data_IF_174735884654
#
_entry.id   IF_174735884654
#
_cell.length_a   1.000
_cell.length_b   1.000
_cell.length_c   1.000
_cell.angle_alpha   90.00
_cell.angle_beta   90.00
_cell.angle_gamma   90.00
#
_symmetry.space_group_name_H-M   'P 1'
#
loop_
_entity.id
_entity.type
_entity.pdbx_description
1 polymer ?
#
# COMPACT_ATOMS: atom_id res chain seq x y z
N UNK A 1 4.46 14.53 39.91
CA UNK A 1 5.18 14.76 38.94
C UNK A 1 5.46 13.63 38.13
N UNK A 2 4.72 12.96 37.26
CA UNK A 2 4.36 11.78 36.47
C UNK A 2 3.01 11.54 35.13
N UNK A 3 2.41 12.52 35.20
CA UNK A 3 1.42 12.34 34.48
C UNK A 3 1.63 12.67 32.69
N UNK A 4 2.77 13.81 32.64
CA UNK A 4 3.17 14.34 31.25
C UNK A 4 3.90 13.30 30.72
N UNK A 5 4.88 12.37 31.37
CA UNK A 5 6.21 11.28 31.04
C UNK A 5 5.10 10.29 30.34
N UNK A 6 4.17 9.39 31.26
CA UNK A 6 3.32 8.39 30.92
C UNK A 6 2.75 8.83 29.53
N UNK A 7 2.26 9.85 29.44
CA UNK A 7 1.36 9.90 28.37
C UNK A 7 2.09 10.45 26.85
N UNK A 8 3.35 10.86 27.39
CA UNK A 8 4.01 10.96 25.69
C UNK A 8 4.61 9.29 25.59
N UNK A 9 4.70 8.83 26.50
CA UNK A 9 5.56 7.50 26.29
C UNK A 9 4.61 7.02 25.24
N UNK A 10 2.70 6.57 25.64
CA UNK A 10 2.00 5.89 25.51
C UNK A 10 1.62 6.33 23.99
N UNK A 11 1.70 7.52 23.76
CA UNK A 11 1.50 8.12 22.19
C UNK A 11 2.39 7.85 21.17
N UNK A 12 3.77 7.51 21.78
CA UNK A 12 4.58 7.05 20.89
C UNK A 12 4.80 5.32 20.38
N UNK A 13 4.66 5.00 21.87
CA UNK A 13 4.20 3.40 21.83
C UNK A 13 3.00 3.02 20.81
N UNK A 14 1.68 3.62 20.35
CA UNK A 14 0.58 3.91 19.80
C UNK A 14 1.30 4.28 18.43
N UNK A 15 1.52 5.25 18.17
CA UNK A 15 2.71 5.32 16.15
C UNK A 15 3.42 4.42 16.14
N UNK A 16 4.22 3.67 17.06
CA UNK A 16 4.78 2.57 16.49
C UNK A 16 4.23 1.25 16.60
N UNK A 17 3.61 0.85 17.39
CA UNK A 17 2.01 0.20 16.78
C UNK A 17 1.52 0.05 15.17
N UNK A 18 0.64 1.78 15.29
CA UNK A 18 0.47 1.52 14.20
C UNK A 18 1.47 1.95 12.75
N UNK A 19 2.95 2.47 13.08
CA UNK A 19 4.00 2.16 12.07
C UNK A 19 3.76 0.46 11.52
N UNK A 20 3.84 -0.56 12.84
CA UNK A 20 4.07 -2.21 12.58
C UNK A 20 3.19 -2.57 11.76
N UNK A 21 1.68 -2.39 12.09
CA UNK A 21 0.60 -3.03 11.41
C UNK A 21 0.39 -2.01 10.20
N UNK A 22 0.75 -1.66 9.45
CA UNK A 22 1.13 -1.10 8.23
C UNK A 22 1.93 -1.87 7.20
N UNK A 23 3.36 -1.97 8.29
CA UNK A 23 4.28 -3.20 7.77
C UNK A 23 3.83 -4.68 7.60
N UNK A 24 3.43 -5.10 8.57
CA UNK A 24 2.49 -6.12 8.35
C UNK A 24 1.74 -6.83 7.29
N UNK A 25 0.13 -5.66 7.26
CA UNK A 25 -0.15 -5.76 5.93
C UNK A 25 0.00 -5.80 4.91
N UNK A 26 1.28 -4.60 4.91
CA UNK A 26 1.74 -4.27 3.51
C UNK A 26 2.43 -5.74 2.86
N UNK A 27 3.06 -6.70 3.87
CA UNK A 27 3.71 -7.72 3.46
C UNK A 27 2.93 -8.81 3.31
N UNK A 28 1.69 -8.77 3.64
CA UNK A 28 0.47 -9.97 3.27
C UNK A 28 -0.68 -9.65 2.29
N UNK A 29 -0.03 -8.33 2.00
CA UNK A 29 -1.45 -8.05 0.95
C UNK A 29 -1.01 -8.55 -0.63
N UNK A 30 -2.01 -8.92 -1.32
CA UNK A 30 -1.97 -9.71 -3.33
C UNK A 30 -1.73 -8.40 -4.07
N UNK A 31 -2.52 -7.33 -3.61
CA UNK A 31 -2.29 -5.71 -4.43
C UNK A 31 -1.82 -4.72 -3.08
N UNK A 32 -1.21 -3.72 -3.83
CA UNK A 32 -0.80 -2.23 -3.26
C UNK A 32 -0.63 -1.09 -4.73
N UNK A 33 -1.70 -0.14 -4.14
CA UNK A 33 -1.61 0.42 -5.16
C UNK A 33 -0.94 1.69 -4.40
N UNK A 34 0.16 2.48 -4.81
CA UNK A 34 1.04 3.84 -4.61
C UNK A 34 0.35 4.55 -5.28
N UNK A 35 -0.06 5.86 -4.38
CA UNK A 35 -0.84 6.91 -5.37
C UNK A 35 -0.19 8.43 -4.43
N UNK A 36 -0.08 9.10 -5.92
CA UNK A 36 0.36 10.49 -5.29
C UNK A 36 1.47 10.69 -4.50
N UNK A 37 2.35 10.23 -4.26
CA UNK A 37 3.61 10.34 -3.63
C UNK A 37 4.96 10.30 -3.93
N UNK A 38 5.80 11.09 -3.72
CA UNK A 38 7.29 11.02 -4.42
C UNK A 38 8.24 9.86 -4.20
N UNK A 39 7.83 9.18 -3.30
CA UNK A 39 7.88 7.84 -2.23
C UNK A 39 9.48 7.97 -1.94
N UNK A 40 9.93 8.82 -1.43
CA UNK A 40 11.18 9.06 -1.31
C UNK A 40 11.68 9.08 0.23
N UNK A 41 10.28 9.65 1.01
CA UNK A 41 10.20 9.50 2.75
C UNK A 41 10.52 8.45 3.01
N UNK A 42 10.76 7.96 4.20
CA UNK A 42 10.63 6.62 5.06
C UNK A 42 10.26 7.63 6.56
N UNK A 43 9.30 6.26 6.60
CA UNK A 43 9.58 4.65 6.48
C UNK A 43 8.46 4.07 5.50
N UNK A 44 7.73 5.20 5.10
CA UNK A 44 6.52 5.19 4.18
C UNK A 44 6.97 4.42 2.79
N UNK A 45 8.32 5.18 2.33
CA UNK A 45 9.00 4.40 1.00
C UNK A 45 9.25 3.09 1.06
N UNK A 46 9.07 2.69 1.96
CA UNK A 46 9.76 1.14 1.94
C UNK A 46 8.26 0.02 2.06
N UNK A 47 7.52 0.74 2.33
CA UNK A 47 5.96 -0.11 2.07
C UNK A 47 5.82 -1.07 0.92
N UNK A 48 6.11 -0.27 -0.32
CA UNK A 48 6.17 -1.05 -1.86
C UNK A 48 7.47 -2.03 -1.57
N UNK A 49 8.40 -1.94 -1.32
CA UNK A 49 9.23 -3.04 -1.08
C UNK A 49 8.87 -4.29 -0.37
N UNK A 50 8.49 -4.00 0.93
CA UNK A 50 7.39 -4.88 1.53
C UNK A 50 6.47 -5.83 0.81
N UNK A 51 5.67 -5.46 0.48
CA UNK A 51 4.18 -5.50 -0.59
C UNK A 51 5.07 -6.70 -1.51
N UNK A 52 5.92 -6.00 -2.78
CA UNK A 52 6.29 -6.75 -3.08
C UNK A 52 7.43 -7.84 -3.16
N UNK A 53 8.32 -7.77 -1.80
CA UNK A 53 8.61 -8.73 -1.11
C UNK A 53 7.63 -10.13 -0.81
N UNK A 54 6.18 -9.68 -0.22
CA UNK A 54 5.51 -10.69 -0.09
C UNK A 54 4.65 -10.69 -1.55
N UNK A 55 5.17 -10.90 -2.21
CA UNK A 55 4.67 -11.13 -3.17
C UNK A 55 3.03 -10.55 -4.14
N UNK A 56 3.20 -9.30 -3.58
CA UNK A 56 1.61 -8.23 -4.34
C UNK A 56 2.09 -7.95 -5.51
N UNK A 57 1.11 -7.56 -6.00
CA UNK A 57 1.14 -6.58 -6.90
C UNK A 57 1.14 -5.30 -6.74
N UNK A 58 2.11 -4.98 -6.99
CA UNK A 58 2.20 -2.92 -6.87
C UNK A 58 1.98 -1.97 -8.22
N UNK A 59 1.04 -1.33 -8.26
CA UNK A 59 0.36 -0.36 -8.77
C UNK A 59 0.91 1.10 -8.72
N UNK A 60 1.70 2.11 -9.61
CA UNK A 60 1.98 3.12 -8.98
C UNK A 60 1.23 4.21 -9.69
N UNK A 61 0.60 4.89 -9.10
CA UNK A 61 -0.68 6.49 -9.91
C UNK A 61 0.02 7.67 -9.87
N UNK A 62 0.91 8.12 -10.54
CA UNK A 62 1.45 9.28 -10.17
C UNK A 62 1.63 9.99 -11.48
N UNK A 63 1.77 11.16 -11.13
CA UNK A 63 2.32 12.21 -12.89
C UNK A 63 3.14 11.83 -13.17
N UNK A 64 4.16 11.43 -12.59
CA UNK A 64 5.61 11.34 -12.88
C UNK A 64 6.16 9.94 -12.17
N UNK A 65 6.94 9.39 -13.55
CA UNK A 65 8.02 8.14 -12.63
C UNK A 65 8.85 8.92 -11.26
N UNK A 66 8.37 7.66 -9.79
CA UNK A 66 9.56 7.80 -8.93
C UNK A 66 10.00 6.46 -8.75
N UNK A 67 11.22 6.51 -7.55
CA UNK A 67 12.47 5.80 -7.71
C UNK A 67 12.03 4.26 -7.52
N UNK A 68 10.53 4.06 -6.87
CA UNK A 68 10.13 2.98 -6.68
C UNK A 68 9.42 2.53 -8.23
N UNK A 69 9.13 3.08 -9.03
CA UNK A 69 8.64 2.96 -10.49
C UNK A 69 9.66 1.64 -10.82
N UNK A 70 10.73 1.84 -10.62
CA UNK A 70 11.46 0.09 -11.01
C UNK A 70 10.99 -0.84 -10.45
N UNK A 71 10.15 -0.61 -9.29
CA UNK A 71 9.98 -1.97 -8.36
C UNK A 71 8.43 -2.70 -8.49
N UNK A 72 7.92 -1.42 -9.21
CA UNK A 72 6.09 -1.74 -9.67
C UNK A 72 5.74 -2.68 -10.58
N UNK A 73 5.07 -3.48 -10.54
CA UNK A 73 4.42 -4.45 -11.79
C UNK A 73 3.82 -3.35 -12.92
N UNK A 74 3.32 -2.28 -12.58
CA UNK A 74 2.87 -1.30 -13.56
C UNK A 74 2.77 0.24 -12.77
N UNK A 75 2.66 0.86 -13.89
CA UNK A 75 2.76 2.47 -13.78
C UNK A 75 1.74 3.16 -14.16
N UNK A 76 0.51 4.09 -13.68
CA UNK A 76 -0.48 4.45 -14.69
C UNK A 76 0.26 6.11 -14.32
N UNK A 77 -0.16 6.55 -15.55
CA UNK A 77 0.73 7.97 -15.50
C UNK A 77 -0.51 9.06 -15.61
N UNK A 78 -0.81 9.82 -14.56
CA UNK A 78 -1.75 11.11 -14.56
C UNK A 78 -1.96 11.33 -13.09
N UNK A 79 -2.91 12.19 -12.57
CA UNK A 79 -3.13 12.61 -11.28
C UNK A 79 -4.04 11.50 -10.96
N UNK A 80 -3.94 10.94 -9.44
CA UNK A 80 -4.81 10.34 -9.20
C UNK A 80 -6.69 10.47 -9.02
N UNK A 81 -6.61 11.45 -8.97
CA UNK A 81 -7.93 12.10 -8.88
C UNK A 81 -8.78 12.33 -10.10
N UNK A 82 -7.60 11.95 -11.55
CA UNK A 82 -7.92 12.04 -12.86
C UNK A 82 -8.70 10.73 -13.62
N UNK A 83 -7.03 9.78 -13.01
CA UNK A 83 -7.35 8.27 -13.48
C UNK A 83 -7.68 7.53 -12.57
N UNK A 84 -8.52 7.66 -11.51
CA UNK A 84 -9.13 6.22 -10.98
C UNK A 84 -10.13 7.19 -11.12
N UNK A 85 -10.85 6.12 -11.16
CA UNK A 85 -12.37 6.11 -10.78
C UNK A 85 -13.01 6.85 -9.80
N UNK A 86 -14.16 7.42 -9.92
CA UNK A 86 -15.03 7.99 -8.65
C UNK A 86 -14.89 6.66 -7.55
N UNK A 87 -14.58 6.60 -6.69
CA UNK A 87 -15.33 5.79 -5.59
C UNK A 87 -15.84 5.56 -5.00
N UNK A 88 -17.03 6.31 -5.57
CA UNK A 88 -18.79 7.09 -5.26
C UNK A 88 -19.54 6.11 -6.83
N UNK A 89 -18.33 6.30 -7.54
CA UNK A 89 -19.15 4.98 -8.55
C UNK A 89 -19.07 3.59 -8.58
N UNK A 90 -20.51 2.97 -8.89
CA UNK A 90 -20.58 1.64 -8.40
C UNK A 90 -19.64 0.62 -9.41
N UNK A 91 -19.59 -0.25 -8.78
CA UNK A 91 -18.87 -1.28 -9.07
C UNK A 91 -18.71 -2.01 -10.97
N UNK A 92 -19.96 -1.47 -11.60
CA UNK A 92 -20.04 -1.79 -13.06
C UNK A 92 -19.12 -2.18 -13.86
N UNK A 93 -18.33 -0.99 -13.95
CA UNK A 93 -17.45 0.19 -15.21
C UNK A 93 -16.36 -0.48 -14.64
N UNK A 94 -15.80 -1.11 -13.96
CA UNK A 94 -14.40 -1.30 -14.26
C UNK A 94 -14.08 -2.97 -14.68
N UNK A 95 -14.23 -2.92 -15.89
CA UNK A 95 -13.49 -4.09 -16.62
C UNK A 95 -12.39 -3.65 -17.33
N UNK A 96 -11.33 -2.81 -17.77
CA UNK A 96 -10.26 -2.03 -18.06
C UNK A 96 -9.54 -3.61 -18.47
N UNK A 97 -10.29 -4.19 -18.99
CA UNK A 97 -9.12 -5.86 -19.71
C UNK A 97 -8.64 -6.42 -18.94
N UNK A 98 -8.70 -7.75 -18.78
CA UNK A 98 -8.37 -9.36 -17.92
C UNK A 98 -6.76 -9.34 -18.46
N UNK A 99 -6.11 -8.30 -18.67
CA UNK A 99 -4.43 -8.25 -19.37
C UNK A 99 -3.84 -7.88 -17.80
N UNK A 100 -3.91 -7.07 -17.53
CA UNK A 100 -2.54 -6.01 -16.41
C UNK A 100 -2.73 -6.25 -15.39
N UNK A 101 -3.72 -7.41 -14.54
CA UNK A 101 -3.79 -7.80 -12.94
C UNK A 101 -3.32 -9.75 -13.64
N UNK A 102 -1.98 -9.67 -13.19
CA UNK A 102 -1.81 -11.44 -13.40
C UNK A 102 -2.56 -11.89 -12.25
N UNK A 103 -2.73 -13.30 -12.30
CA UNK A 103 -3.70 -14.10 -11.60
C UNK A 103 -3.25 -13.73 -9.92
N UNK A 104 -4.00 -13.23 -9.16
CA UNK A 104 -3.72 -12.97 -7.65
C UNK A 104 -3.47 -14.84 -7.30
N UNK A 105 -2.14 -14.77 -6.68
CA UNK A 105 -1.25 -16.07 -6.22
C UNK A 105 -2.52 -16.21 -5.37
N UNK A 106 -3.33 -17.49 -5.24
CA UNK A 106 -4.38 -17.80 -4.45
C UNK A 106 -3.60 -18.66 -3.13
N UNK A 107 -3.28 -17.51 -2.30
CA UNK A 107 -3.04 -17.64 -1.38
C UNK A 107 -3.65 -18.62 0.05
N UNK A 108 -3.74 -20.00 0.43
CA UNK A 108 -4.38 -20.89 0.91
C UNK A 108 -4.78 -19.86 2.04
N UNK A 109 -5.53 -19.30 2.23
CA UNK A 109 -6.45 -18.58 4.15
C UNK A 109 -5.25 -18.90 4.83
N UNK A 110 -3.88 -18.67 5.26
CA UNK A 110 -3.63 -18.72 7.07
C UNK A 110 -4.55 -18.76 7.47
N UNK A 111 -5.10 -20.04 8.30
CA UNK A 111 -6.21 -20.39 9.24
C UNK A 111 -5.22 -19.51 10.41
N UNK A 112 -6.33 -18.50 10.45
CA UNK A 112 -5.85 -17.81 12.36
C UNK A 112 -5.70 -19.16 13.39
N UNK A 113 -4.27 -19.32 13.39
CA UNK A 113 -3.85 -20.12 14.28
C UNK A 113 -3.90 -19.79 15.36
N UNK A 114 -5.21 -20.54 16.91
CA UNK A 114 -4.63 -20.27 17.74
C UNK A 114 -4.68 -19.69 19.09
#
# INVERSE_FOLDING_TARGET
MNMLHDQVTDELKARFQQARRVMDRAARCDLLFVVGTSAIVYPAAHIPVIAKRGGAFVIEVNPEATPPSSLTDASILGKAGEVLPDPLTPRSVLLASDRLVPPLKHRPHLSQGG
#
